data_IF_063204498942
#
_entry.id   IF_063204498942
#
_cell.length_a   1.000
_cell.length_b   1.000
_cell.length_c   1.000
_cell.angle_alpha   90.00
_cell.angle_beta   90.00
_cell.angle_gamma   90.00
#
_symmetry.space_group_name_H-M   'P 1'
#
loop_
_entity.id
_entity.type
_entity.pdbx_description
1 polymer ?
#
# COMPACT_ATOMS: atom_id res chain seq x y z
N UNK A 1 7.92 -21.57 -23.31
CA UNK A 1 8.74 -20.44 -22.33
C UNK A 1 8.83 -19.36 -23.19
N UNK A 2 8.77 -19.55 -24.02
CA UNK A 2 8.21 -17.71 -25.23
C UNK A 2 7.30 -17.52 -24.47
N UNK A 3 6.02 -17.87 -24.50
CA UNK A 3 5.30 -17.18 -24.12
C UNK A 3 4.92 -16.74 -23.06
N UNK A 4 5.80 -16.78 -22.09
CA UNK A 4 6.63 -16.34 -20.72
C UNK A 4 7.40 -14.96 -20.84
N UNK A 5 8.81 -14.90 -22.16
CA UNK A 5 9.35 -13.97 -22.38
C UNK A 5 8.51 -13.02 -22.81
N UNK A 6 7.62 -13.50 -23.72
CA UNK A 6 6.47 -11.96 -24.34
C UNK A 6 5.66 -11.27 -23.24
N UNK A 7 5.50 -11.96 -22.30
CA UNK A 7 4.07 -11.69 -20.88
C UNK A 7 5.36 -10.32 -20.04
N UNK A 8 6.76 -11.22 -20.13
CA UNK A 8 7.60 -10.18 -19.09
C UNK A 8 7.77 -9.26 -19.85
N UNK A 9 8.44 -9.24 -21.20
CA UNK A 9 8.71 -8.03 -21.94
C UNK A 9 7.85 -6.73 -22.09
N UNK A 10 6.24 -7.64 -22.45
CA UNK A 10 5.20 -6.49 -22.64
C UNK A 10 5.40 -6.15 -21.47
N UNK A 11 5.35 -6.13 -20.25
CA UNK A 11 5.24 -5.48 -18.52
C UNK A 11 6.17 -4.62 -18.35
N UNK A 12 7.25 -5.18 -18.88
CA UNK A 12 8.72 -4.12 -18.61
C UNK A 12 8.16 -2.73 -20.11
N UNK A 13 7.58 -2.56 -20.85
CA UNK A 13 7.58 -1.75 -22.17
C UNK A 13 6.47 -1.17 -21.30
N UNK A 14 5.51 -1.69 -21.05
CA UNK A 14 4.26 -0.70 -20.38
C UNK A 14 4.64 -0.13 -19.36
N UNK A 15 5.86 -0.75 -17.82
CA UNK A 15 6.68 -0.07 -16.79
C UNK A 15 7.60 0.92 -17.20
N UNK A 16 8.19 0.44 -18.63
CA UNK A 16 8.83 2.49 -19.06
C UNK A 16 7.81 2.92 -19.36
N UNK A 17 6.87 2.58 -19.83
CA UNK A 17 5.70 3.46 -20.22
C UNK A 17 5.38 4.60 -19.60
N UNK A 18 6.03 4.24 -17.92
CA UNK A 18 5.07 4.62 -16.66
C UNK A 18 3.42 4.37 -16.76
N UNK A 19 3.29 3.49 -17.04
CA UNK A 19 1.70 2.43 -16.90
C UNK A 19 2.28 1.98 -15.22
N UNK A 20 1.38 2.25 -14.45
CA UNK A 20 1.42 1.94 -12.98
C UNK A 20 1.88 0.31 -13.17
N UNK A 21 2.23 -0.33 -12.67
CA UNK A 21 2.49 -1.43 -12.50
C UNK A 21 1.84 -2.71 -12.59
N UNK A 22 0.66 -2.01 -11.14
CA UNK A 22 -0.48 -2.90 -10.79
C UNK A 22 -1.34 -3.12 -12.06
N UNK A 23 -1.49 -2.25 -13.17
CA UNK A 23 -2.25 -2.31 -14.37
C UNK A 23 -2.16 -2.82 -15.34
N UNK A 24 -0.55 -2.60 -15.47
CA UNK A 24 0.19 -3.74 -16.86
C UNK A 24 0.39 -5.15 -16.44
N UNK A 25 0.86 -5.56 -15.07
CA UNK A 25 0.22 -6.65 -14.57
C UNK A 25 -1.37 -7.25 -14.42
N UNK A 26 -2.07 -6.68 -14.42
CA UNK A 26 -3.31 -7.04 -14.33
C UNK A 26 -3.89 -6.84 -16.06
N UNK A 27 -3.61 -6.50 -17.01
CA UNK A 27 -3.69 -6.57 -18.56
C UNK A 27 -2.95 -7.52 -18.86
N UNK A 28 -1.64 -7.70 -18.62
CA UNK A 28 -0.83 -8.54 -19.42
C UNK A 28 -1.13 -10.02 -18.63
N UNK A 29 -1.28 -10.27 -17.21
CA UNK A 29 -1.85 -11.41 -16.57
C UNK A 29 -2.88 -11.79 -17.36
N UNK A 30 -4.20 -11.09 -17.25
CA UNK A 30 -5.43 -10.96 -17.42
C UNK A 30 -5.56 -11.90 -19.25
N UNK A 31 -5.12 -10.96 -20.18
CA UNK A 31 -4.90 -11.51 -21.37
C UNK A 31 -3.87 -12.62 -21.71
N UNK A 32 -2.82 -12.48 -21.21
CA UNK A 32 -1.95 -13.97 -21.12
C UNK A 32 -2.49 -15.38 -21.11
N UNK A 33 -3.42 -14.80 -19.67
CA UNK A 33 -3.90 -15.81 -19.16
C UNK A 33 -5.32 -16.60 -19.74
N UNK A 34 -5.94 -15.38 -20.19
CA UNK A 34 -7.31 -15.96 -21.63
C UNK A 34 -6.68 -16.54 -22.89
N UNK A 35 -5.88 -16.14 -23.18
CA UNK A 35 -4.93 -16.65 -24.28
C UNK A 35 -4.79 -18.24 -23.72
N UNK A 36 -3.97 -18.57 -22.86
CA UNK A 36 -3.84 -19.97 -22.69
C UNK A 36 -4.58 -20.88 -21.95
N UNK A 37 -5.52 -20.25 -21.81
CA UNK A 37 -6.51 -21.18 -20.65
C UNK A 37 -8.37 -20.99 -20.56
N UNK A 38 -8.17 -20.03 -21.49
CA UNK A 38 -10.05 -19.45 -21.75
C UNK A 38 -10.17 -18.40 -21.57
N UNK A 39 -10.94 -17.53 -22.01
CA UNK A 39 -11.37 -16.35 -21.38
C UNK A 39 -12.28 -16.15 -19.83
N UNK A 40 -12.96 -17.58 -19.65
CA UNK A 40 -13.83 -18.18 -18.83
C UNK A 40 -13.21 -17.61 -17.54
N UNK A 41 -11.78 -18.63 -17.81
CA UNK A 41 -11.09 -19.19 -17.04
C UNK A 41 -10.18 -17.56 -16.28
N UNK A 42 -9.70 -16.59 -17.03
CA UNK A 42 -9.23 -15.85 -16.77
C UNK A 42 -9.53 -15.33 -16.19
N UNK A 43 -11.03 -14.35 -16.06
CA UNK A 43 -12.05 -13.45 -15.75
C UNK A 43 -12.15 -14.58 -14.44
N UNK A 44 -12.34 -15.52 -14.01
CA UNK A 44 -12.77 -16.50 -12.53
C UNK A 44 -11.23 -15.81 -11.66
N UNK A 45 -10.20 -16.01 -12.02
CA UNK A 45 -8.47 -16.03 -11.54
C UNK A 45 -8.83 -14.59 -11.23
N UNK A 46 -8.93 -13.22 -12.15
CA UNK A 46 -8.41 -11.82 -11.87
C UNK A 46 -9.86 -11.96 -10.82
N UNK A 47 -11.02 -12.42 -10.84
CA UNK A 47 -12.21 -12.25 -10.07
C UNK A 47 -11.58 -12.50 -8.38
N UNK A 48 -11.48 -13.58 -7.75
CA UNK A 48 -10.32 -14.15 -7.03
C UNK A 48 -9.20 -13.42 -6.35
N UNK A 49 -8.15 -12.92 -7.43
CA UNK A 49 -7.54 -12.43 -7.09
C UNK A 49 -8.06 -11.22 -6.18
N UNK A 50 -8.77 -10.55 -7.03
CA UNK A 50 -9.45 -9.19 -6.07
C UNK A 50 -10.17 -9.57 -5.25
N UNK A 51 -10.84 -10.26 -4.99
CA UNK A 51 -11.42 -10.83 -3.68
C UNK A 51 -10.54 -11.43 -2.50
N UNK A 52 -9.17 -11.34 -2.85
CA UNK A 52 -8.32 -12.33 -2.06
C UNK A 52 -7.43 -11.35 -1.44
N UNK A 53 -7.02 -10.20 -2.27
CA UNK A 53 -6.89 -8.76 -1.86
C UNK A 53 -7.25 -8.19 -0.81
N UNK A 54 -8.76 -7.86 -1.57
CA UNK A 54 -9.59 -7.23 -0.10
C UNK A 54 -9.65 -7.55 1.15
N UNK A 55 -10.00 -9.23 0.71
CA UNK A 55 -9.91 -9.95 2.33
C UNK A 55 -8.19 -9.96 2.90
N UNK A 56 -7.32 -9.53 2.15
CA UNK A 56 -5.97 -9.53 2.72
C UNK A 56 -5.87 -8.81 4.25
N UNK A 57 -5.45 -9.32 5.03
CA UNK A 57 -5.02 -8.67 6.41
C UNK A 57 -3.80 -7.46 6.04
N UNK A 58 -3.18 -7.79 5.45
CA UNK A 58 -2.24 -6.37 5.03
C UNK A 58 -3.08 -5.40 4.06
N UNK A 59 -4.03 -5.25 3.57
CA UNK A 59 -5.12 -3.95 2.99
C UNK A 59 -5.95 -3.76 4.29
N UNK A 60 -6.03 -4.70 5.38
CA UNK A 60 -6.62 -4.13 6.63
C UNK A 60 -6.26 -3.23 7.50
N UNK A 61 -4.64 -3.24 7.13
CA UNK A 61 -3.45 -2.53 8.22
C UNK A 61 -3.90 -0.84 7.52
N UNK A 62 -4.45 -0.69 6.77
CA UNK A 62 -3.66 0.79 5.45
C UNK A 62 -5.50 1.19 6.65
N UNK A 63 -6.66 0.93 6.85
CA UNK A 63 -7.92 1.66 7.03
C UNK A 63 -7.51 1.67 8.43
N UNK A 64 -7.16 0.88 9.51
CA UNK A 64 -7.08 0.77 11.18
C UNK A 64 -5.71 1.86 10.95
N UNK A 65 -4.34 1.93 10.15
CA UNK A 65 -3.43 3.12 10.66
C UNK A 65 -4.25 4.34 10.53
N UNK A 66 -4.87 4.92 9.32
CA UNK A 66 -6.31 5.97 9.20
C UNK A 66 -7.15 6.25 10.12
N UNK A 67 -7.93 4.94 11.03
CA UNK A 67 -8.36 5.27 11.93
C UNK A 67 -7.69 5.48 13.41
N UNK A 68 -6.78 4.85 13.34
CA UNK A 68 -5.53 5.07 14.84
C UNK A 68 -5.00 6.79 14.56
N UNK A 69 -4.52 7.25 13.89
CA UNK A 69 -4.55 8.17 13.30
C UNK A 69 -5.47 9.63 13.27
N UNK A 70 -6.90 9.11 12.79
CA UNK A 70 -7.65 10.29 13.10
C UNK A 70 -8.01 10.03 15.15
N UNK A 71 -7.74 8.75 15.89
CA UNK A 71 -7.93 8.78 17.21
C UNK A 71 -6.98 9.59 17.79
N UNK A 72 -5.76 9.55 17.36
CA UNK A 72 -4.87 10.39 17.77
C UNK A 72 -5.25 12.06 17.93
N UNK A 73 -5.35 12.06 16.50
CA UNK A 73 -5.66 13.72 15.96
C UNK A 73 -6.99 14.25 17.22
N UNK A 74 -8.05 13.48 17.38
CA UNK A 74 -9.29 13.80 17.94
C UNK A 74 -8.82 13.84 19.43
N UNK A 75 -8.32 12.85 19.71
CA UNK A 75 -8.12 12.85 21.38
C UNK A 75 -7.08 13.86 22.03
N UNK A 76 -6.28 14.54 21.13
CA UNK A 76 -5.54 15.88 21.46
C UNK A 76 -3.89 15.12 22.03
N UNK A 77 -4.24 13.26 21.61
CA UNK A 77 -3.02 12.89 22.50
C UNK A 77 -1.05 13.85 22.53
N UNK A 78 -1.18 13.96 20.86
CA UNK A 78 -0.03 14.64 20.58
C UNK A 78 0.07 15.69 21.48
N UNK A 79 -0.39 16.79 21.76
CA UNK A 79 -0.48 17.75 23.14
C UNK A 79 -0.37 17.63 24.14
N UNK A 80 -1.09 16.22 24.91
CA UNK A 80 -0.51 15.46 26.11
C UNK A 80 0.74 14.92 26.38
N UNK A 81 1.00 14.38 25.05
CA UNK A 81 2.90 13.80 25.03
C UNK A 81 3.26 15.00 24.88
N UNK A 82 3.36 16.10 24.21
CA UNK A 82 4.11 17.77 24.11
C UNK A 82 4.08 17.91 25.39
N UNK A 83 2.96 18.55 26.26
CA UNK A 83 2.56 18.92 27.68
C UNK A 83 3.67 18.07 28.56
N UNK A 84 3.32 16.36 28.74
CA UNK A 84 4.34 15.69 29.66
C UNK A 84 5.68 15.88 29.03
N UNK A 85 6.28 15.75 27.79
CA UNK A 85 7.58 15.76 27.14
C UNK A 85 8.34 17.17 28.15
N UNK A 86 7.40 18.16 27.84
CA UNK A 86 7.79 19.34 28.36
C UNK A 86 7.84 19.68 30.08
N UNK A 87 7.09 18.83 30.95
CA UNK A 87 6.87 18.38 32.25
C UNK A 87 8.39 18.12 32.72
N UNK A 88 8.91 16.94 32.00
CA UNK A 88 9.76 16.19 31.88
C UNK A 88 11.45 16.72 31.37
N UNK A 89 11.19 17.27 30.59
CA UNK A 89 12.62 18.02 29.70
C UNK A 89 12.79 19.49 30.08
N UNK A 90 11.94 19.63 30.44
CA UNK A 90 11.56 21.77 30.64
C UNK A 90 12.59 22.43 32.22
N UNK A 91 12.78 21.02 32.72
CA UNK A 91 13.43 21.26 34.33
C UNK A 91 15.12 21.19 33.95
N UNK A 92 15.02 21.05 32.85
CA UNK A 92 16.89 21.39 32.39
C UNK A 92 16.66 22.12 31.54
N UNK A 93 18.02 23.34 32.28
CA UNK A 93 18.66 24.44 31.02
C UNK A 93 18.89 24.27 29.27
N UNK A 94 18.11 24.24 28.27
CA UNK A 94 17.85 24.15 27.37
C UNK A 94 17.16 23.59 26.78
N UNK A 95 15.83 22.61 27.58
CA UNK A 95 15.12 21.27 27.36
C UNK A 95 14.32 21.60 26.28
N UNK A 96 14.01 22.92 25.86
CA UNK A 96 12.77 23.38 24.51
C UNK A 96 13.67 22.95 23.57
N UNK A 97 14.76 23.20 23.40
CA UNK A 97 15.91 22.84 21.58
C UNK A 97 15.87 21.26 21.74
N UNK A 98 15.96 20.71 22.51
CA UNK A 98 15.54 19.16 22.33
C UNK A 98 14.99 18.78 22.17
N UNK A 99 13.60 19.39 22.00
CA UNK A 99 11.95 18.73 21.72
C UNK A 99 11.69 18.93 20.17
N UNK A 100 12.36 20.19 19.70
CA UNK A 100 11.50 20.90 18.64
C UNK A 100 12.79 20.54 17.13
N UNK A 101 13.00 19.24 17.31
CA UNK A 101 13.55 18.39 15.76
C UNK A 101 12.81 17.37 15.35
#
# INVERSE_FOLDING_TARGET
MTESLIGLATVLVLAIARVPLGFAMAVVGATGFAVLRGPTAALETVGQLILDFSMSYTFAILPMFVLMGAFVHRSALSNDLYETSHAWLGHFRGGLSMATV
#
